data_IF_040955026436
#
_entry.id   IF_040955026436
#
_cell.length_a   1.000
_cell.length_b   1.000
_cell.length_c   1.000
_cell.angle_alpha   90.00
_cell.angle_beta   90.00
_cell.angle_gamma   90.00
#
_symmetry.space_group_name_H-M   'P 1'
#
loop_
_entity.id
_entity.type
_entity.pdbx_description
1 polymer ?
#
# COMPACT_ATOMS: atom_id res chain seq x y z
N UNK A 1 9.54 20.73 30.94
CA UNK A 1 9.27 20.57 29.60
C UNK A 1 8.11 20.35 29.42
N UNK A 2 7.41 19.54 29.99
CA UNK A 2 5.47 19.52 29.79
C UNK A 2 5.09 20.82 29.97
N UNK A 3 5.11 21.35 31.50
CA UNK A 3 4.59 22.57 31.52
C UNK A 3 4.03 23.69 29.92
N UNK A 4 5.24 23.40 29.62
CA UNK A 4 5.30 24.75 28.40
C UNK A 4 4.28 24.17 27.15
N UNK A 5 4.36 22.95 27.13
CA UNK A 5 3.77 22.07 25.83
C UNK A 5 2.42 22.09 26.37
N UNK A 6 1.88 21.75 27.84
CA UNK A 6 0.79 21.86 27.72
C UNK A 6 -0.06 23.44 27.68
N UNK A 7 0.94 24.47 28.28
CA UNK A 7 0.18 25.86 27.63
C UNK A 7 0.01 26.13 26.00
N UNK A 8 1.15 25.51 25.34
CA UNK A 8 0.70 25.84 24.16
C UNK A 8 -0.28 25.15 23.53
N UNK A 9 -0.79 23.66 23.96
CA UNK A 9 -1.57 23.03 23.20
C UNK A 9 -2.93 23.80 24.12
N UNK A 10 -3.25 24.39 24.76
CA UNK A 10 -4.21 24.74 25.66
C UNK A 10 -4.33 26.26 24.55
N UNK A 11 -4.00 27.25 24.86
CA UNK A 11 -3.74 28.18 23.78
C UNK A 11 -4.24 28.05 22.38
N UNK A 12 -3.43 26.65 21.89
CA UNK A 12 -4.00 26.36 20.49
C UNK A 12 -5.63 25.90 20.31
N UNK A 13 -6.22 24.96 21.33
CA UNK A 13 -7.24 25.12 21.59
C UNK A 13 -8.06 26.01 21.65
N UNK A 14 -7.48 26.84 23.01
CA UNK A 14 -8.54 28.05 22.77
C UNK A 14 -8.61 28.79 21.31
N UNK A 15 -7.67 29.10 21.00
CA UNK A 15 -7.68 29.65 19.42
C UNK A 15 -8.90 29.35 18.37
N UNK A 16 -8.81 27.34 18.50
CA UNK A 16 -9.45 26.67 17.47
C UNK A 16 -11.22 27.23 17.74
N UNK A 17 -11.34 27.29 19.38
CA UNK A 17 -12.78 27.78 19.50
C UNK A 17 -13.20 29.18 19.42
N UNK A 18 -12.22 30.27 19.30
CA UNK A 18 -12.52 31.54 19.09
C UNK A 18 -12.40 31.85 17.51
N UNK A 19 -11.98 30.56 16.64
CA UNK A 19 -11.90 31.12 15.31
C UNK A 19 -12.45 29.48 14.33
N UNK A 20 -13.73 29.24 14.64
CA UNK A 20 -14.02 28.04 14.04
C UNK A 20 -13.97 28.05 12.47
N UNK A 21 -14.46 29.10 11.54
CA UNK A 21 -14.17 29.17 10.23
C UNK A 21 -12.73 28.98 10.08
N UNK A 22 -11.15 29.73 10.40
CA UNK A 22 -10.17 29.52 10.09
C UNK A 22 -10.07 28.32 10.40
N UNK A 23 -10.25 27.50 11.83
CA UNK A 23 -9.60 26.26 11.98
C UNK A 23 -10.23 25.52 10.46
N UNK A 24 -11.36 25.43 10.33
CA UNK A 24 -12.23 24.77 9.14
C UNK A 24 -10.92 24.70 8.24
N UNK A 25 -10.99 26.18 7.59
CA UNK A 25 -10.32 26.44 6.04
C UNK A 25 -8.82 25.95 6.53
N UNK A 26 -7.47 25.89 7.27
CA UNK A 26 -6.81 25.17 7.58
C UNK A 26 -6.71 23.91 7.36
N UNK A 27 -7.40 23.16 8.40
CA UNK A 27 -7.93 21.97 8.17
C UNK A 27 -7.94 21.32 6.36
N UNK A 28 -8.50 21.81 5.87
CA UNK A 28 -9.42 21.66 4.47
C UNK A 28 -8.18 22.26 3.14
N UNK A 29 -7.27 23.48 3.20
CA UNK A 29 -6.23 23.84 2.73
C UNK A 29 -5.14 22.91 3.30
N UNK A 30 -5.01 22.50 4.28
CA UNK A 30 -3.89 21.18 4.88
C UNK A 30 -4.43 19.88 3.86
N UNK A 31 -5.52 19.17 4.15
CA UNK A 31 -5.42 18.19 3.49
C UNK A 31 -5.47 18.64 1.85
N UNK A 32 -5.96 19.30 1.39
CA UNK A 32 -5.79 20.03 -0.29
C UNK A 32 -4.69 19.76 -0.48
N UNK A 33 -3.72 20.59 0.25
CA UNK A 33 -2.28 20.84 -0.56
C UNK A 33 -1.60 19.36 -0.14
N UNK A 34 -1.90 18.27 0.48
CA UNK A 34 -1.05 17.16 1.34
C UNK A 34 -1.21 16.37 -0.71
N UNK A 35 -3.15 16.27 -0.55
CA UNK A 35 -3.33 15.20 -1.89
C UNK A 35 -3.00 16.30 -3.20
N UNK A 36 -2.75 17.65 -3.56
CA UNK A 36 -2.06 18.61 -4.50
C UNK A 36 -0.51 18.49 -4.62
N UNK A 37 0.08 17.93 -3.42
CA UNK A 37 1.58 17.52 -3.51
C UNK A 37 1.97 16.02 -4.23
N UNK A 38 1.33 15.66 -3.62
CA UNK A 38 0.95 14.21 -4.19
C UNK A 38 0.85 13.81 -5.73
N UNK A 39 -0.42 14.79 -6.23
CA UNK A 39 -0.76 14.09 -7.71
C UNK A 39 -0.12 14.90 -8.14
N UNK A 40 0.77 16.00 -7.82
CA UNK A 40 2.31 16.65 -8.61
C UNK A 40 3.29 15.87 -8.93
N UNK A 41 3.51 14.82 -8.21
CA UNK A 41 4.30 14.17 -8.25
C UNK A 41 4.39 12.45 -8.69
N UNK A 42 3.44 12.07 -8.85
CA UNK A 42 2.33 11.21 -9.84
C UNK A 42 2.91 11.00 -11.03
N UNK A 43 2.84 12.28 -12.11
CA UNK A 43 3.85 11.67 -13.00
C UNK A 43 5.24 11.34 -13.39
N UNK A 44 6.07 12.04 -12.43
CA UNK A 44 7.69 11.67 -12.23
C UNK A 44 7.47 10.16 -11.57
N UNK A 45 6.71 10.11 -10.63
CA UNK A 45 6.94 8.40 -10.59
C UNK A 45 6.45 7.69 -11.64
N UNK A 46 5.41 7.93 -12.28
CA UNK A 46 5.60 7.31 -13.78
C UNK A 46 6.42 6.62 -14.50
N UNK A 47 6.72 8.02 -15.06
CA UNK A 47 8.11 7.93 -15.35
C UNK A 47 8.93 7.44 -15.04
N UNK A 48 9.31 7.43 -13.75
CA UNK A 48 10.80 6.85 -13.11
C UNK A 48 10.82 5.41 -13.37
N UNK A 49 9.30 4.80 -12.83
CA UNK A 49 8.44 3.01 -12.88
C UNK A 49 8.83 2.56 -14.34
N UNK A 50 8.19 3.81 -15.62
CA UNK A 50 8.24 3.03 -16.67
C UNK A 50 10.03 3.01 -17.45
N UNK A 51 10.78 3.81 -16.57
CA UNK A 51 12.46 3.96 -17.22
C UNK A 51 13.01 2.78 -16.74
N UNK A 52 13.07 2.69 -15.01
CA UNK A 52 14.08 1.67 -14.58
C UNK A 52 12.86 1.17 -13.95
N UNK A 53 11.62 0.70 -14.16
CA UNK A 53 10.78 -0.70 -13.33
C UNK A 53 10.03 -0.60 -11.74
N UNK A 54 11.11 0.88 -11.67
CA UNK A 54 10.39 1.37 -9.80
C UNK A 54 10.74 2.79 -9.95
N UNK A 55 10.08 3.19 -9.16
CA UNK A 55 10.41 4.78 -8.29
C UNK A 55 11.28 4.59 -7.57
N UNK A 56 11.52 6.08 -7.14
CA UNK A 56 12.55 6.55 -5.79
C UNK A 56 11.64 5.93 -4.75
N UNK A 57 10.63 6.62 -4.65
CA UNK A 57 9.41 6.49 -3.37
C UNK A 57 8.85 5.14 -3.40
N UNK A 58 9.06 3.78 -4.21
CA UNK A 58 8.89 2.59 -4.10
C UNK A 58 10.03 2.22 -3.33
N UNK A 59 11.43 2.62 -3.15
CA UNK A 59 12.31 2.26 -2.76
C UNK A 59 12.43 2.11 -1.59
N UNK A 60 11.64 3.21 -0.85
CA UNK A 60 11.32 3.22 0.79
C UNK A 60 10.60 2.41 1.34
N UNK A 61 9.77 1.93 0.07
CA UNK A 61 8.49 0.74 0.63
C UNK A 61 8.69 -0.28 -0.33
N UNK A 62 9.40 -0.95 -0.42
CA UNK A 62 9.98 -1.91 -1.92
C UNK A 62 9.44 -3.43 -1.46
N UNK A 63 9.18 -3.66 -0.16
CA UNK A 63 8.36 -4.93 -0.07
C UNK A 63 6.91 -4.60 -0.22
N UNK A 64 6.03 -3.49 0.02
CA UNK A 64 4.76 -2.71 -0.34
C UNK A 64 4.64 -2.64 -1.88
N UNK A 65 5.48 -1.99 -2.23
CA UNK A 65 5.67 -2.53 -3.72
C UNK A 65 5.57 -3.64 -4.95
N UNK A 66 6.56 -4.50 -4.31
CA UNK A 66 6.51 -5.80 -4.89
C UNK A 66 5.59 -6.41 -4.41
N UNK A 67 5.04 -6.52 -3.61
CA UNK A 67 3.49 -7.01 -2.98
C UNK A 67 2.06 -6.98 -4.00
N UNK A 68 2.27 -5.39 -3.94
CA UNK A 68 1.17 -4.83 -5.45
C UNK A 68 1.51 -5.28 -6.56
N UNK A 69 2.66 -5.60 -7.07
CA UNK A 69 3.27 -5.70 -8.15
C UNK A 69 2.54 -7.20 -8.42
N UNK A 70 3.13 -8.28 -7.48
CA UNK A 70 2.91 -9.45 -7.84
C UNK A 70 1.14 -9.61 -7.39
N UNK A 71 0.79 -9.33 -6.62
CA UNK A 71 -0.99 -9.72 -6.44
C UNK A 71 -1.61 -9.08 -7.51
N UNK A 72 -1.22 -7.60 -8.72
CA UNK A 72 -1.63 -7.98 -10.07
C UNK A 72 -1.47 -8.28 -11.08
N UNK A 73 -0.23 -9.34 -10.70
CA UNK A 73 0.34 -10.53 -11.99
C UNK A 73 -0.38 -11.39 -11.97
N UNK A 74 -0.90 -11.85 -10.30
CA UNK A 74 -1.88 -12.81 -9.96
C UNK A 74 -3.06 -12.69 -11.08
N UNK A 75 -3.79 -11.54 -10.40
CA UNK A 75 -4.99 -11.46 -10.86
C UNK A 75 -4.97 -10.84 -12.84
N UNK A 76 -4.07 -10.47 -13.26
CA UNK A 76 -3.87 -10.64 -14.86
C UNK A 76 -3.64 -12.07 -15.13
N UNK A 77 -3.18 -13.43 -14.46
CA UNK A 77 -2.93 -14.14 -14.74
C UNK A 77 -3.92 -15.17 -14.89
N UNK A 78 -4.93 -14.74 -13.85
CA UNK A 78 -6.11 -15.56 -13.87
C UNK A 78 -7.32 -14.68 -14.93
N UNK A 79 -7.31 -13.24 -14.92
CA UNK A 79 -7.97 -12.97 -16.31
C UNK A 79 -7.82 -13.40 -17.53
N UNK A 80 -6.36 -13.89 -17.73
CA UNK A 80 -6.28 -14.26 -18.99
C UNK A 80 -6.07 -15.90 -18.97
N UNK A 81 -6.28 -16.73 -18.44
CA UNK A 81 -6.74 -17.75 -18.25
C UNK A 81 -5.55 -18.68 -19.22
N UNK A 82 -4.25 -18.02 -19.08
CA UNK A 82 -2.99 -18.52 -19.82
C UNK A 82 -2.06 -19.38 -19.03
N UNK A 83 -1.34 -20.61 -18.92
CA UNK A 83 0.14 -20.55 -18.05
C UNK A 83 -0.16 -21.06 -17.27
N UNK A 84 -1.09 -22.16 -17.02
CA UNK A 84 -1.65 -22.97 -16.24
C UNK A 84 -0.93 -23.92 -15.38
N UNK A 85 -0.40 -24.43 -14.31
CA UNK A 85 0.18 -25.88 -14.38
C UNK A 85 -0.43 -26.92 -14.57
N UNK A 86 0.08 -27.67 -15.08
CA UNK A 86 -0.26 -29.09 -16.13
C UNK A 86 -0.97 -30.32 -14.80
N UNK A 87 -0.47 -30.12 -13.70
CA UNK A 87 -1.47 -30.64 -12.90
C UNK A 87 -2.23 -30.27 -12.27
N UNK A 88 -2.81 -28.67 -12.34
CA UNK A 88 -4.06 -28.39 -11.89
C UNK A 88 -4.88 -27.95 -12.91
N UNK A 89 -5.83 -28.90 -12.59
CA UNK A 89 -7.41 -27.48 -13.15
C UNK A 89 -7.71 -25.96 -13.18
N UNK A 90 -8.36 -25.34 -14.10
CA UNK A 90 -8.41 -24.43 -14.18
C UNK A 90 -8.90 -23.20 -12.97
N UNK A 91 -9.48 -24.44 -11.96
CA UNK A 91 -10.64 -23.67 -10.72
C UNK A 91 -9.51 -23.86 -9.49
N UNK A 92 -8.56 -25.12 -9.64
CA UNK A 92 -7.92 -24.85 -8.63
C UNK A 92 -6.98 -24.20 -8.84
N UNK A 93 -6.16 -23.71 -9.90
CA UNK A 93 -5.12 -22.56 -10.33
C UNK A 93 -5.87 -21.32 -9.79
N UNK A 94 -7.20 -20.36 -10.12
CA UNK A 94 -7.66 -19.63 -9.80
C UNK A 94 -7.55 -19.11 -8.33
N UNK A 95 -7.89 -20.36 -7.31
CA UNK A 95 -8.16 -20.42 -6.11
C UNK A 95 -6.44 -20.41 -5.30
N UNK A 96 -5.66 -20.95 -6.17
CA UNK A 96 -4.50 -20.86 -5.46
C UNK A 96 -3.82 -19.28 -6.07
N UNK A 97 -4.04 -18.79 -7.33
CA UNK A 97 -4.10 -17.11 -7.75
C UNK A 97 -4.26 -16.39 -6.17
N UNK A 98 -5.44 -16.17 -5.46
CA UNK A 98 -6.48 -15.89 -5.20
C UNK A 98 -5.60 -15.56 -3.78
N UNK A 99 -5.18 -16.98 -3.55
CA UNK A 99 -4.92 -17.24 -2.23
C UNK A 99 -3.25 -16.40 -1.93
N UNK A 100 -2.75 -16.40 -2.92
CA UNK A 100 -1.65 -15.67 -3.15
C UNK A 100 -2.17 -13.69 -3.26
N UNK A 101 -2.42 -13.39 -4.15
CA UNK A 101 -3.44 -12.18 -4.74
C UNK A 101 -3.95 -10.92 -3.50
N UNK A 102 -5.06 -12.06 -2.97
CA UNK A 102 -5.74 -11.49 -1.76
C UNK A 102 -4.93 -10.64 -0.56
N UNK A 103 -4.05 -11.64 0.16
CA UNK A 103 -3.20 -10.95 1.20
C UNK A 103 -2.31 -9.96 0.74
N UNK A 104 -1.20 -10.06 -0.30
CA UNK A 104 -0.70 -9.15 -0.87
C UNK A 104 -1.20 -7.47 -1.41
N UNK A 105 -2.56 -7.80 -2.03
CA UNK A 105 -3.16 -6.33 -1.83
C UNK A 105 -3.81 -5.41 -0.51
N UNK A 106 -3.90 -6.59 0.22
CA UNK A 106 -4.04 -5.73 1.54
C UNK A 106 -2.95 -5.50 2.06
N UNK A 107 -2.17 -6.18 2.14
CA UNK A 107 -0.70 -5.52 2.29
C UNK A 107 -0.32 -4.30 1.41
N UNK A 108 -0.02 -4.50 0.23
CA UNK A 108 0.01 -3.05 -0.29
C UNK A 108 -0.53 -2.06 -0.63
N UNK A 109 -2.13 -2.21 -0.82
CA UNK A 109 -2.70 -1.23 -0.49
C UNK A 109 -2.60 -0.41 1.30
N UNK A 110 -2.07 -1.34 1.81
CA UNK A 110 -2.42 -0.67 3.69
C UNK A 110 -3.66 0.06 3.87
N UNK A 111 -4.15 -0.08 5.31
CA UNK A 111 -4.76 0.55 6.07
C UNK A 111 -4.38 2.01 6.37
N UNK A 112 -4.61 3.17 6.32
CA UNK A 112 -4.18 3.95 6.92
C UNK A 112 -4.73 4.30 8.11
N UNK A 113 -5.88 4.07 8.94
CA UNK A 113 -6.35 3.29 9.67
C UNK A 113 -5.75 2.35 10.74
N UNK A 114 -4.98 1.46 10.13
CA UNK A 114 -5.33 0.18 11.04
C UNK A 114 -4.07 0.36 11.97
N UNK A 115 -4.58 -0.26 13.11
CA UNK A 115 -3.34 -0.53 14.37
C UNK A 115 -2.46 -1.29 13.78
N UNK A 116 -1.44 -1.45 14.89
CA UNK A 116 -0.28 -2.13 14.65
C UNK A 116 -0.33 -3.72 14.90
N UNK A 117 -1.18 -4.10 15.05
CA UNK A 117 -1.53 -5.35 15.43
C UNK A 117 -2.11 -5.66 14.52
N UNK A 118 -3.02 -4.82 13.42
CA UNK A 118 -3.83 -5.36 12.02
C UNK A 118 -2.78 -5.39 10.89
N UNK A 119 -1.73 -4.41 11.00
CA UNK A 119 -0.72 -4.40 10.23
C UNK A 119 0.14 -5.37 10.05
N UNK A 120 0.74 -6.22 11.78
CA UNK A 120 1.48 -6.90 11.89
C UNK A 120 0.68 -8.38 11.51
N UNK A 121 -0.36 -8.40 11.51
CA UNK A 121 -1.39 -9.51 11.02
C UNK A 121 -1.52 -9.42 9.18
N UNK A 122 -1.44 -8.65 8.91
CA UNK A 122 -1.16 -8.19 7.20
C UNK A 122 0.24 -8.65 6.92
N UNK A 123 0.91 -7.68 7.51
CA UNK A 123 2.36 -8.47 7.16
C UNK A 123 2.70 -10.28 7.30
N UNK A 124 2.03 -10.57 8.17
CA UNK A 124 2.42 -12.05 8.53
C UNK A 124 1.60 -12.64 7.24
N UNK A 125 0.69 -12.34 7.37
CA UNK A 125 -0.34 -13.00 5.49
C UNK A 125 0.34 -12.60 4.53
N UNK A 126 0.98 -11.89 4.16
CA UNK A 126 1.71 -11.64 3.15
C UNK A 126 3.19 -12.27 3.09
N UNK A 127 4.40 -12.36 4.13
CA UNK A 127 4.94 -13.50 4.24
C UNK A 127 4.26 -14.69 3.54
N UNK A 128 3.82 -14.80 4.40
CA UNK A 128 2.73 -16.32 3.63
C UNK A 128 2.51 -16.26 2.35
N UNK A 129 1.81 -15.11 1.86
CA UNK A 129 1.06 -15.46 0.22
C UNK A 129 2.75 -15.47 -0.58
N UNK A 130 3.46 -14.78 0.09
CA UNK A 130 5.15 -14.55 -0.74
C UNK A 130 5.75 -16.04 -0.53
N UNK A 131 5.87 -16.55 0.31
CA UNK A 131 6.03 -17.90 0.13
C UNK A 131 5.28 -18.99 -0.75
N UNK A 132 3.89 -19.11 -0.96
CA UNK A 132 3.27 -20.04 -1.65
C UNK A 132 3.32 -19.62 -2.87
N UNK A 133 3.85 -17.97 -3.62
CA UNK A 133 4.27 -17.44 -4.64
C UNK A 133 5.51 -18.28 -5.01
N UNK A 134 6.54 -18.37 -4.25
CA UNK A 134 7.94 -18.43 -4.40
C UNK A 134 7.82 -20.12 -4.55
N UNK A 135 7.02 -21.17 -4.22
CA UNK A 135 6.85 -22.54 -4.61
C UNK A 135 6.64 -22.85 -5.55
N UNK A 136 5.46 -22.06 -6.28
CA UNK A 136 5.19 -22.80 -7.60
C UNK A 136 6.09 -21.38 -8.79
N UNK A 137 6.39 -20.37 -8.16
CA UNK A 137 7.62 -19.90 -9.61
C UNK A 137 8.60 -19.75 -8.78
N UNK A 138 8.81 -19.80 -7.96
CA UNK A 138 10.41 -19.86 -7.41
C UNK A 138 11.62 -20.61 -8.89
N UNK A 139 10.91 -21.70 -9.14
CA UNK A 139 11.84 -23.03 -10.44
C UNK A 139 11.25 -21.91 -11.66
N UNK A 140 11.48 -20.66 -12.03
CA UNK A 140 11.44 -19.91 -13.14
C UNK A 140 12.52 -19.36 -13.07
N UNK A 141 13.55 -19.70 -11.74
CA UNK A 141 14.54 -18.69 -11.63
C UNK A 141 16.01 -19.43 -11.67
N UNK A 142 15.60 -21.18 -11.32
CA UNK A 142 16.66 -22.03 -11.60
C UNK A 142 17.00 -22.79 -12.57
#
# INVERSE_FOLDING_TARGET
>A
MTEHLNKLVAEAEQWRRDHPWLSRWYGLRRRTGKAWRWLKRQPRHRWERARRGFSYMDAWGFDLYIAGVIADACDHLRKVRHGRPVDMTEAEWDAYLDSVAGPLHRYGDGDPDATYDEDAAAYTDAVAAMHRFADKFGSFWD
#
